data_IF_358428247869
#
_entry.id   IF_358428247869
#
_cell.length_a   1.000
_cell.length_b   1.000
_cell.length_c   1.000
_cell.angle_alpha   90.00
_cell.angle_beta   90.00
_cell.angle_gamma   90.00
#
_symmetry.space_group_name_H-M   'P 1'
#
loop_
_entity.id
_entity.type
_entity.pdbx_description
1 polymer ?
#
# COMPACT_ATOMS: atom_id res chain seq x y z
N UNK A 1 -0.03 -7.93 22.37
CA UNK A 1 0.95 -7.95 20.53
C UNK A 1 1.60 -6.34 20.32
N UNK A 2 2.85 -6.69 20.13
CA UNK A 2 3.35 -5.45 19.76
C UNK A 2 2.33 -4.87 18.28
N UNK A 3 2.82 -3.42 18.45
CA UNK A 3 1.81 -2.16 17.79
C UNK A 3 2.24 -2.73 16.28
N UNK A 4 3.62 -3.08 16.05
CA UNK A 4 4.03 -3.91 14.91
C UNK A 4 3.50 -4.54 13.97
N UNK A 5 3.58 -5.60 14.39
CA UNK A 5 2.40 -6.96 14.16
C UNK A 5 1.14 -7.00 14.25
N UNK A 6 0.34 -6.20 15.55
CA UNK A 6 -1.37 -5.90 14.92
C UNK A 6 -1.66 -4.96 13.73
N UNK A 7 -0.16 -3.94 13.27
CA UNK A 7 -0.31 -3.40 11.94
C UNK A 7 -0.46 -4.20 11.11
N UNK A 8 0.73 -4.72 11.05
CA UNK A 8 1.25 -5.80 9.44
C UNK A 8 -0.02 -6.62 9.53
N UNK A 9 -0.56 -7.46 10.53
CA UNK A 9 -2.04 -7.95 10.29
C UNK A 9 -2.94 -7.66 10.00
N UNK A 10 -3.55 -6.56 10.47
CA UNK A 10 -4.45 -5.85 9.65
C UNK A 10 -4.38 -5.31 8.11
N UNK A 11 -3.26 -5.29 7.53
CA UNK A 11 -2.92 -4.91 6.16
C UNK A 11 -2.66 -6.01 5.59
N UNK A 12 -2.70 -7.21 6.34
CA UNK A 12 -2.50 -8.47 5.59
C UNK A 12 -4.28 -9.04 5.41
N UNK A 13 -4.90 -8.65 6.59
CA UNK A 13 -6.08 -9.47 6.44
C UNK A 13 -7.13 -8.13 4.99
N UNK A 14 -6.64 -7.33 5.28
CA UNK A 14 -7.48 -5.77 4.40
C UNK A 14 -7.22 -5.67 2.80
N UNK A 15 -5.75 -6.30 2.92
CA UNK A 15 -4.91 -6.22 1.50
C UNK A 15 -6.27 -6.09 0.24
N UNK A 16 -7.10 -7.31 -0.03
CA UNK A 16 -7.95 -7.13 -0.98
C UNK A 16 -9.10 -6.21 -1.11
N UNK A 17 -9.54 -5.73 -0.08
CA UNK A 17 -10.51 -4.84 -0.02
C UNK A 17 -9.55 -3.51 -0.01
N UNK A 18 -8.24 -3.11 0.51
CA UNK A 18 -7.55 -1.77 -0.17
C UNK A 18 -7.28 -1.98 -1.63
N UNK A 19 -6.83 -3.13 -2.39
CA UNK A 19 -7.20 -3.43 -3.94
C UNK A 19 -8.05 -3.39 -4.54
N UNK A 20 -9.31 -3.80 -4.38
CA UNK A 20 -10.58 -3.33 -4.95
C UNK A 20 -10.80 -2.23 -4.37
N UNK A 21 -10.77 -1.08 -3.11
CA UNK A 21 -10.96 0.46 -3.48
C UNK A 21 -10.21 1.08 -4.36
N UNK A 22 -8.90 0.87 -4.83
CA UNK A 22 -7.65 1.10 -5.52
C UNK A 22 -8.02 1.32 -7.15
N UNK A 23 -8.93 -0.34 -7.34
CA UNK A 23 -8.76 -0.60 -8.80
C UNK A 23 -10.36 -1.43 -8.91
N UNK A 24 -11.39 -0.87 -8.77
CA UNK A 24 -12.56 -1.40 -8.68
C UNK A 24 -12.86 -2.40 -9.92
N UNK A 25 -12.14 -2.06 -10.80
CA UNK A 25 -12.66 -2.18 -12.10
C UNK A 25 -11.99 -3.42 -12.74
N UNK A 26 -10.87 -4.21 -11.59
CA UNK A 26 -10.12 -5.42 -11.90
C UNK A 26 -10.41 -6.27 -11.13
N UNK A 27 -10.71 -7.79 -11.58
CA UNK A 27 -10.44 -8.87 -10.83
C UNK A 27 -9.53 -8.78 -10.45
N UNK A 28 -8.47 -9.03 -9.36
CA UNK A 28 -6.98 -9.08 -8.72
C UNK A 28 -6.80 -9.20 -7.70
N UNK A 29 -6.03 -10.62 -7.26
CA UNK A 29 -6.00 -10.75 -5.73
C UNK A 29 -4.57 -9.95 -5.94
N UNK A 30 -4.35 -9.57 -4.60
CA UNK A 30 -3.17 -8.84 -3.81
C UNK A 30 -2.78 -9.50 -2.88
N UNK A 31 -1.27 -9.91 -3.60
CA UNK A 31 -0.51 -10.61 -2.16
C UNK A 31 0.59 -9.38 -1.83
N UNK A 32 0.49 -9.88 -0.27
CA UNK A 32 1.87 -8.90 0.29
C UNK A 32 2.99 -9.78 0.36
N UNK A 33 3.85 -8.82 0.09
CA UNK A 33 5.28 -9.38 -0.35
C UNK A 33 6.06 -8.98 0.95
N UNK A 34 5.88 -7.12 1.32
CA UNK A 34 6.90 -6.70 2.32
C UNK A 34 6.19 -5.90 2.72
N UNK A 35 6.70 -5.85 3.82
CA UNK A 35 5.76 -4.28 5.01
C UNK A 35 6.96 -3.33 5.32
N UNK A 36 7.00 -2.37 4.95
CA UNK A 36 7.79 -1.14 5.68
C UNK A 36 7.30 -0.15 6.81
N UNK A 37 7.50 -0.59 7.62
CA UNK A 37 7.06 0.68 8.50
C UNK A 37 7.90 1.49 9.12
N UNK A 38 7.27 3.25 8.66
CA UNK A 38 8.30 4.34 9.05
C UNK A 38 6.76 5.26 9.91
N UNK A 39 7.29 5.86 11.27
CA UNK A 39 6.00 6.52 11.84
C UNK A 39 4.69 5.55 11.94
N UNK A 40 3.92 6.56 11.35
CA UNK A 40 2.59 5.99 11.46
C UNK A 40 1.92 5.43 9.70
N UNK A 41 3.26 5.50 8.85
CA UNK A 41 3.00 4.68 7.66
C UNK A 41 3.34 3.42 7.38
N UNK A 42 2.66 2.58 6.74
CA UNK A 42 2.82 0.89 6.27
C UNK A 42 2.89 1.04 4.94
N UNK A 43 4.34 1.06 4.20
CA UNK A 43 4.56 0.88 2.69
C UNK A 43 3.76 -0.48 2.26
N UNK A 44 3.30 -1.40 1.74
CA UNK A 44 2.48 -2.24 1.78
C UNK A 44 3.23 -2.79 0.61
N UNK A 45 4.39 -3.39 0.21
CA UNK A 45 4.98 -3.95 -1.55
C UNK A 45 3.74 -4.93 -1.67
N UNK A 46 2.85 -5.15 -2.48
CA UNK A 46 2.50 -6.13 -3.30
C UNK A 46 2.44 -6.54 -4.78
N UNK A 47 2.49 -7.64 -4.94
CA UNK A 47 2.00 -8.42 -6.12
C UNK A 47 0.58 -8.61 -6.64
N UNK A 48 0.17 -8.23 -7.94
CA UNK A 48 -0.99 -7.96 -8.49
C UNK A 48 -1.15 -9.48 -9.66
N UNK A 49 -2.18 -10.12 -9.31
CA UNK A 49 -2.61 -11.55 -9.80
C UNK A 49 -3.95 -11.36 -10.51
N UNK A 50 -4.00 -11.02 -12.54
CA UNK A 50 -3.29 -11.00 -12.71
C UNK A 50 -2.75 -9.52 -12.57
N UNK A 51 -1.82 -9.17 -13.42
CA UNK A 51 -1.34 -7.61 -13.37
C UNK A 51 -2.00 -6.63 -14.01
N UNK A 52 -2.73 -5.40 -12.82
CA UNK A 52 -3.27 -4.54 -13.33
C UNK A 52 -2.68 -3.14 -13.48
N UNK A 53 -3.18 -2.28 -14.53
CA UNK A 53 -2.53 -1.50 -15.38
C UNK A 53 -1.36 -1.42 -15.99
N UNK A 54 -1.02 -2.87 -16.99
CA UNK A 54 0.15 -3.46 -17.56
C UNK A 54 1.01 -3.49 -15.89
N UNK A 55 1.36 -3.34 -14.77
CA UNK A 55 1.85 -3.85 -13.88
C UNK A 55 1.82 -4.92 -12.53
N UNK A 56 2.56 -5.56 -12.66
CA UNK A 56 2.42 -6.87 -11.58
C UNK A 56 3.22 -6.36 -10.20
N UNK A 57 3.45 -4.84 -10.10
CA UNK A 57 3.95 -4.64 -8.57
C UNK A 57 3.90 -2.88 -8.27
N UNK A 58 3.33 -3.58 -6.93
CA UNK A 58 3.00 -1.65 -6.11
C UNK A 58 3.41 -1.86 -5.01
N UNK A 59 3.34 -0.97 -4.68
CA UNK A 59 3.22 -0.36 -3.26
C UNK A 59 1.90 0.37 -2.19
N UNK A 60 1.55 -0.14 -1.53
CA UNK A 60 0.48 0.58 -1.10
C UNK A 60 0.34 1.22 0.06
N UNK A 61 0.84 2.53 -0.03
CA UNK A 61 1.20 3.68 1.13
C UNK A 61 -0.34 3.90 1.76
N UNK A 62 -0.07 3.48 3.10
CA UNK A 62 -0.96 3.34 4.22
C UNK A 62 -0.81 3.91 5.32
N UNK A 63 -1.91 4.75 5.98
CA UNK A 63 -1.41 5.70 7.33
C UNK A 63 -2.64 4.23 8.26
N UNK A 64 -1.80 4.69 9.48
CA UNK A 64 -2.48 4.61 10.91
C UNK A 64 -2.91 5.73 11.48
N UNK A 65 -3.67 5.80 12.00
CA UNK A 65 -4.09 7.16 13.32
C UNK A 65 -3.63 6.16 14.46
N UNK A 66 -3.72 7.40 15.64
CA UNK A 66 -3.88 7.17 17.27
C UNK A 66 -4.99 6.04 17.19
N UNK A 67 -5.68 6.17 16.88
CA UNK A 67 -6.85 5.39 16.97
C UNK A 67 -6.60 3.55 16.38
N UNK A 68 -5.77 3.63 15.36
CA UNK A 68 -5.40 2.30 15.11
C UNK A 68 -6.29 1.88 13.51
N UNK A 69 -6.95 2.63 13.11
CA UNK A 69 -7.73 2.59 11.79
C UNK A 69 -6.51 3.14 10.58
N UNK A 70 -7.14 2.47 9.63
CA UNK A 70 -5.81 2.34 8.55
C UNK A 70 -6.52 2.93 7.37
N UNK A 71 -5.78 3.60 6.35
CA UNK A 71 -6.31 4.35 5.04
C UNK A 71 -5.17 4.40 4.29
N UNK A 72 -6.20 4.07 3.03
CA UNK A 72 -4.89 4.19 1.86
C UNK A 72 -4.53 5.40 1.14
N UNK A 73 -3.47 6.00 1.11
CA UNK A 73 -3.26 7.56 0.97
C UNK A 73 -2.45 7.62 -0.25
N UNK A 74 -1.56 6.17 -0.53
CA UNK A 74 -1.17 6.40 -2.08
C UNK A 74 -1.37 4.82 -2.51
N UNK A 75 -0.70 5.02 -4.25
CA UNK A 75 -0.34 3.66 -4.59
C UNK A 75 1.22 4.61 -5.60
N UNK A 76 2.17 3.31 -5.48
CA UNK A 76 3.05 3.31 -6.32
C UNK A 76 3.34 2.26 -7.27
N UNK A 77 3.71 2.28 -8.38
CA UNK A 77 3.90 0.84 -9.36
C UNK A 77 5.32 0.91 -9.66
N UNK A 78 5.77 -0.52 -10.03
CA UNK A 78 7.52 -0.71 -10.57
C UNK A 78 7.15 -0.72 -12.07
N UNK A 79 8.09 0.00 -12.30
CA UNK A 79 8.30 0.35 -13.91
C UNK A 79 9.94 0.31 -14.14
N UNK A 80 10.28 -0.23 -15.14
CA UNK A 80 11.84 -0.16 -15.53
C UNK A 80 12.99 0.16 -14.54
N UNK A 81 12.62 -1.10 -13.35
CA UNK A 81 13.44 -0.91 -12.01
C UNK A 81 13.31 0.35 -11.06
N UNK A 82 12.41 1.26 -11.07
CA UNK A 82 11.64 2.39 -10.78
C UNK A 82 10.54 2.48 -10.00
N UNK A 83 10.23 3.40 -8.61
CA UNK A 83 9.09 2.98 -8.01
C UNK A 83 8.55 4.34 -8.53
N UNK A 84 7.58 4.30 -9.47
CA UNK A 84 6.42 5.63 -9.81
C UNK A 84 5.25 5.66 -9.57
N UNK A 85 4.86 7.22 -9.10
CA UNK A 85 3.60 7.22 -7.79
C UNK A 85 2.26 6.97 -8.78
N UNK A 86 1.73 6.65 -8.83
CA UNK A 86 0.27 6.11 -9.46
C UNK A 86 -0.68 7.41 -9.42
N UNK A 87 -1.12 7.60 -7.99
CA UNK A 87 -2.20 8.16 -7.64
C UNK A 87 -2.01 8.18 -6.11
N UNK A 88 -2.81 8.89 -5.65
CA UNK A 88 -2.87 9.72 -4.45
C UNK A 88 -4.05 10.01 -3.85
N UNK A 89 -4.84 9.61 -2.72
CA UNK A 89 -5.97 9.35 -2.03
C UNK A 89 -6.57 11.10 -1.40
N UNK A 90 -7.41 11.60 -2.20
CA UNK A 90 -7.57 13.03 -1.63
C UNK A 90 -7.75 12.87 -0.18
N UNK A 91 -7.41 14.47 0.28
CA UNK A 91 -7.92 14.30 2.00
C UNK A 91 -7.20 13.11 2.91
N UNK A 92 -6.13 12.45 2.28
CA UNK A 92 -4.74 11.97 3.49
C UNK A 92 -3.98 12.71 3.31
N UNK A 93 -2.98 12.33 4.31
CA UNK A 93 -1.66 13.32 4.84
C UNK A 93 -0.56 12.52 3.92
N UNK A 94 0.09 13.52 3.14
CA UNK A 94 1.41 13.54 1.98
C UNK A 94 2.82 13.53 2.59
N UNK A 95 2.63 13.51 3.61
CA UNK A 95 4.37 13.76 4.73
C UNK A 95 5.13 12.06 4.02
N UNK A 96 4.48 10.76 3.64
CA UNK A 96 5.05 10.08 3.18
C UNK A 96 5.72 10.05 1.96
N UNK A 97 5.00 11.00 1.36
CA UNK A 97 5.67 11.68 0.02
C UNK A 97 7.27 11.48 -0.38
N UNK A 98 8.10 11.96 0.79
CA UNK A 98 9.31 12.58 1.36
C UNK A 98 10.09 11.23 1.53
N UNK A 99 9.19 9.98 1.96
CA UNK A 99 9.75 8.94 2.35
C UNK A 99 10.00 7.64 0.98
N UNK A 100 11.01 7.78 0.81
CA UNK A 100 11.43 6.49 -0.31
C UNK A 100 10.58 5.65 0.07
N UNK A 101 9.72 4.96 -1.21
CA UNK A 101 9.26 3.85 -1.21
C UNK A 101 10.14 2.08 -1.29
N UNK A 102 10.99 2.27 -1.70
CA UNK A 102 11.98 1.25 -0.70
C UNK A 102 13.37 1.77 -0.92
N UNK A 103 14.23 1.34 -0.48
CA UNK A 103 15.83 1.66 -0.28
C UNK A 103 16.57 0.81 -0.91
#
# INVERSE_FOLDING_TARGET
MPVKAKREAAVRERIQDIGQYQFPDDDVEWRVLHLHHSGDYCFAEVQAQPATVGYPRFIFVLHFDGFGHMQACGCYYLADGAWMLLSTTPGTPTDWKRIPPAG
#
